data_IF_963814026500
#
_entry.id   IF_963814026500
#
_cell.length_a   1.000
_cell.length_b   1.000
_cell.length_c   1.000
_cell.angle_alpha   90.00
_cell.angle_beta   90.00
_cell.angle_gamma   90.00
#
_symmetry.space_group_name_H-M   'P 1'
#
loop_
_entity.id
_entity.type
_entity.pdbx_description
1 polymer ?
#
# COMPACT_ATOMS: atom_id res chain seq x y z
N UNK A 1 3.23 17.68 -17.70
CA UNK A 1 3.80 17.26 -16.60
C UNK A 1 2.69 16.39 -15.58
N UNK A 2 1.56 17.46 -15.54
CA UNK A 2 0.93 16.92 -14.43
C UNK A 2 0.33 15.56 -14.41
N UNK A 3 -0.53 15.31 -16.05
CA UNK A 3 -0.85 14.11 -16.57
C UNK A 3 0.06 12.94 -15.94
N UNK A 4 1.02 13.19 -16.36
CA UNK A 4 2.09 11.97 -15.65
C UNK A 4 2.24 11.67 -14.46
N UNK A 5 2.46 12.59 -13.67
CA UNK A 5 1.95 12.12 -12.11
C UNK A 5 0.82 11.31 -11.39
N UNK A 6 -0.26 12.16 -12.47
CA UNK A 6 -1.59 11.30 -11.84
C UNK A 6 -1.31 10.13 -12.08
N UNK A 7 -0.71 9.72 -13.53
CA UNK A 7 -1.04 8.31 -13.86
C UNK A 7 -0.38 7.61 -12.64
N UNK A 8 1.56 8.11 -12.43
CA UNK A 8 2.23 7.17 -11.52
C UNK A 8 0.91 7.32 -10.17
N UNK A 9 0.43 8.25 -9.32
CA UNK A 9 -0.44 8.27 -8.23
C UNK A 9 -1.43 7.46 -8.45
N UNK A 10 -1.78 6.97 -9.35
CA UNK A 10 -2.93 6.10 -9.78
C UNK A 10 -2.60 4.86 -9.59
N UNK A 11 -1.25 4.61 -10.24
CA UNK A 11 -0.54 3.00 -10.26
C UNK A 11 0.09 2.86 -8.69
N UNK A 12 0.41 3.97 -8.12
CA UNK A 12 0.66 3.70 -6.70
C UNK A 12 -0.66 3.05 -5.86
N UNK A 13 -2.02 3.92 -6.06
CA UNK A 13 -3.03 3.68 -5.33
C UNK A 13 -3.69 1.98 -6.21
N UNK A 14 -3.66 1.62 -6.83
CA UNK A 14 -4.19 0.38 -7.79
C UNK A 14 -3.34 -0.41 -7.19
N UNK A 15 -1.63 -0.43 -6.91
CA UNK A 15 -0.65 -1.61 -5.88
C UNK A 15 -1.29 -1.98 -4.95
N UNK A 16 -1.70 -1.29 -4.55
CA UNK A 16 -2.35 -1.01 -2.37
C UNK A 16 -3.22 -1.26 -2.55
N UNK A 17 -4.15 -1.40 -3.02
CA UNK A 17 -5.74 -1.77 -3.56
C UNK A 17 -5.81 -3.27 -3.63
N UNK A 18 -4.96 -3.66 -4.90
CA UNK A 18 -4.27 -4.98 -6.20
C UNK A 18 -3.86 -5.94 -4.52
N UNK A 19 -2.76 -5.15 -3.92
CA UNK A 19 -2.51 -6.38 -2.61
C UNK A 19 -3.56 -6.46 -1.52
N UNK A 20 -4.57 -5.58 -0.98
CA UNK A 20 -5.18 -6.10 -0.10
C UNK A 20 -6.32 -7.12 -0.98
N UNK A 21 -6.70 -6.49 -1.96
CA UNK A 21 -7.84 -7.69 -2.66
C UNK A 21 -7.19 -8.98 -2.93
N UNK A 22 -6.18 -9.24 -2.96
CA UNK A 22 -5.67 -10.49 -2.96
C UNK A 22 -5.25 -11.29 -1.91
N UNK A 23 -4.90 -10.80 -0.58
CA UNK A 23 -5.27 -11.73 0.47
C UNK A 23 -6.52 -12.44 0.71
N UNK A 24 -7.77 -12.52 0.13
CA UNK A 24 -9.12 -13.41 0.24
C UNK A 24 -8.26 -14.86 -0.13
N UNK A 25 -7.64 -14.86 -1.36
CA UNK A 25 -8.20 -16.01 -2.03
C UNK A 25 -6.48 -16.85 -1.94
N UNK A 26 -5.31 -16.01 -1.50
CA UNK A 26 -4.19 -16.20 -1.27
C UNK A 26 -4.00 -16.68 0.33
N UNK A 27 -5.13 -16.53 1.07
CA UNK A 27 -4.71 -17.23 2.74
C UNK A 27 -4.38 -18.34 2.56
N UNK A 28 -5.85 -19.23 2.29
CA UNK A 28 -5.81 -20.77 2.25
C UNK A 28 -4.93 -21.29 1.37
N UNK A 29 -4.53 -21.77 0.29
CA UNK A 29 -2.89 -21.83 -0.58
C UNK A 29 -1.74 -21.29 0.23
N UNK A 30 -1.53 -20.41 1.03
CA UNK A 30 0.06 -19.84 1.70
C UNK A 30 -0.31 -20.80 3.29
N UNK A 31 -1.56 -20.73 3.85
CA UNK A 31 -1.70 -21.65 4.78
C UNK A 31 -1.43 -23.45 4.37
N UNK A 32 -1.90 -23.77 3.58
CA UNK A 32 -1.64 -25.41 2.90
C UNK A 32 -0.36 -25.38 2.80
N UNK A 33 0.41 -24.70 1.91
CA UNK A 33 1.98 -24.88 1.59
C UNK A 33 2.69 -24.71 2.34
N UNK A 34 2.56 -23.68 3.48
CA UNK A 34 3.52 -23.35 4.76
C UNK A 34 3.25 -24.28 5.74
N UNK A 35 2.27 -25.68 5.58
CA UNK A 35 1.68 -26.26 6.77
C UNK A 35 1.13 -25.82 8.16
N UNK A 36 0.92 -24.46 7.76
CA UNK A 36 0.29 -23.50 9.21
C UNK A 36 -1.38 -24.01 9.28
N UNK A 37 -1.28 -23.59 10.79
CA UNK A 37 -2.66 -24.20 11.37
C UNK A 37 -3.79 -23.03 11.06
N UNK A 38 -5.28 -23.29 10.60
CA UNK A 38 -5.86 -22.27 10.41
C UNK A 38 -6.49 -21.00 11.03
N UNK A 39 -6.21 -21.10 12.29
CA UNK A 39 -6.04 -20.21 13.27
C UNK A 39 -5.15 -19.16 13.35
N UNK A 40 -4.02 -19.58 13.06
CA UNK A 40 -2.81 -19.11 12.86
C UNK A 40 -3.00 -17.82 11.17
N UNK A 41 -3.23 -18.24 10.10
CA UNK A 41 -3.62 -17.58 8.77
C UNK A 41 -4.48 -16.56 9.09
N UNK A 42 -5.12 -16.23 9.50
CA UNK A 42 -5.56 -14.86 10.32
C UNK A 42 -4.66 -13.68 10.64
N UNK A 43 -3.52 -14.01 11.30
CA UNK A 43 -2.49 -13.34 11.50
C UNK A 43 -1.66 -12.17 9.94
N UNK A 44 -2.29 -13.33 9.30
CA UNK A 44 -1.07 -12.75 7.64
C UNK A 44 -2.22 -10.97 7.70
N UNK A 45 -3.40 -11.37 8.08
CA UNK A 45 -4.17 -10.31 7.97
C UNK A 45 -4.25 -8.82 8.95
N UNK A 46 -3.94 -9.32 10.21
CA UNK A 46 -3.76 -8.72 11.19
C UNK A 46 -2.37 -7.80 11.59
N UNK A 47 -0.99 -8.73 10.54
CA UNK A 47 0.12 -8.31 10.93
C UNK A 47 0.13 -6.90 9.91
N UNK A 48 -0.28 -7.06 9.14
CA UNK A 48 -0.74 -5.69 8.02
C UNK A 48 -1.50 -4.59 8.03
N UNK A 49 -2.61 -5.12 8.49
CA UNK A 49 -3.12 -3.88 9.06
C UNK A 49 -2.82 -3.34 10.72
N UNK A 50 -2.12 -4.14 11.39
CA UNK A 50 -1.69 -3.50 12.55
C UNK A 50 -0.71 -2.84 12.53
N UNK A 51 0.39 -2.84 11.56
CA UNK A 51 1.48 -2.26 11.07
C UNK A 51 0.92 -1.07 10.19
N UNK A 52 -0.19 -1.23 9.52
CA UNK A 52 -0.69 0.00 8.85
C UNK A 52 -1.40 1.21 9.55
N UNK A 53 -2.19 0.39 10.51
CA UNK A 53 -2.66 1.66 11.69
C UNK A 53 -1.35 2.18 12.31
N UNK A 54 -0.39 1.43 12.92
CA UNK A 54 0.84 2.26 13.68
C UNK A 54 1.59 2.79 12.62
N UNK A 55 2.15 2.86 11.69
CA UNK A 55 2.93 3.69 10.99
C UNK A 55 1.57 4.79 10.08
N UNK A 56 0.48 4.55 10.38
CA UNK A 56 -0.47 5.73 9.17
C UNK A 56 -0.25 7.42 9.89
N UNK A 57 0.07 7.58 10.79
CA UNK A 57 0.09 8.31 12.25
C UNK A 57 1.68 9.55 11.73
N UNK A 58 2.37 8.44 11.62
CA UNK A 58 3.92 9.08 11.21
C UNK A 58 3.88 9.59 9.95
N UNK A 59 3.71 8.53 9.00
CA UNK A 59 3.34 9.07 7.30
C UNK A 59 2.77 10.09 7.03
N UNK A 60 2.03 10.75 7.73
CA UNK A 60 0.83 11.95 7.52
C UNK A 60 2.01 13.34 7.76
N UNK A 61 2.26 13.06 9.63
CA UNK A 61 3.36 14.27 9.84
C UNK A 61 4.80 14.25 8.84
N UNK A 62 5.08 13.32 8.46
CA UNK A 62 6.48 12.93 7.57
C UNK A 62 6.48 13.69 6.34
N UNK A 63 5.73 13.41 5.76
CA UNK A 63 4.84 13.71 4.49
C UNK A 63 4.92 14.80 4.17
N UNK A 64 4.28 15.71 5.44
CA UNK A 64 3.99 17.45 5.41
C UNK A 64 5.43 18.06 5.42
N UNK A 65 5.96 17.59 6.12
CA UNK A 65 7.83 18.22 6.68
C UNK A 65 8.65 18.09 5.86
N UNK A 66 8.56 17.06 5.73
CA UNK A 66 10.03 16.47 4.39
C UNK A 66 9.41 16.42 2.92
N UNK A 67 8.22 16.50 2.42
CA UNK A 67 7.98 16.67 1.35
C UNK A 67 6.96 15.06 1.01
N UNK A 68 6.11 15.33 0.38
CA UNK A 68 5.15 14.20 -0.22
C UNK A 68 5.90 13.21 -0.80
N UNK A 69 6.39 13.78 -2.18
CA UNK A 69 7.14 12.98 -3.10
C UNK A 69 8.41 12.31 -2.41
N UNK A 70 9.12 12.74 -1.36
CA UNK A 70 10.69 12.16 -0.96
C UNK A 70 9.87 11.08 0.37
N UNK A 71 8.90 11.06 0.40
CA UNK A 71 8.26 9.90 1.40
C UNK A 71 7.37 8.90 0.76
N UNK A 72 6.83 9.37 -0.30
CA UNK A 72 6.08 8.58 -1.04
C UNK A 72 7.16 7.90 -2.07
N UNK A 73 7.92 8.09 -2.42
CA UNK A 73 9.06 7.01 -3.46
C UNK A 73 9.43 5.99 -2.66
N UNK A 74 10.24 6.12 -1.77
CA UNK A 74 10.82 5.25 -0.61
C UNK A 74 9.71 4.01 -0.22
N UNK A 75 8.60 4.67 0.33
CA UNK A 75 7.47 3.84 0.51
C UNK A 75 7.18 3.12 -0.42
N UNK A 76 6.77 3.08 -1.45
CA UNK A 76 6.45 2.77 -2.97
C UNK A 76 7.60 1.47 -3.10
N UNK A 77 8.86 1.80 -3.17
CA UNK A 77 10.68 1.08 -3.23
C UNK A 77 10.32 -0.17 -1.82
N UNK A 78 9.82 0.34 -0.88
CA UNK A 78 9.83 -0.52 0.08
C UNK A 78 8.66 -1.46 0.14
N UNK A 79 7.22 -1.24 -0.58
CA UNK A 79 5.89 -2.14 -0.74
C UNK A 79 6.56 -2.95 -1.87
N UNK A 80 6.88 -2.75 -3.14
CA UNK A 80 7.36 -3.59 -3.66
C UNK A 80 8.51 -4.45 -3.60
N UNK A 81 9.43 -4.00 -2.84
CA UNK A 81 10.42 -5.31 -2.68
C UNK A 81 9.77 -6.19 -1.42
N UNK A 82 9.01 -5.60 -0.45
CA UNK A 82 8.62 -6.40 0.62
C UNK A 82 7.53 -7.20 -0.12
N UNK A 83 6.83 -6.51 -0.89
CA UNK A 83 5.66 -7.36 -1.80
C UNK A 83 5.77 -8.64 -2.21
N UNK A 84 7.28 -8.38 -3.23
CA UNK A 84 8.38 -9.56 -4.22
C UNK A 84 8.77 -10.76 -2.55
N UNK A 85 9.64 -9.98 -1.26
CA UNK A 85 9.52 -10.93 -0.59
C UNK A 85 8.69 -11.85 -0.18
N UNK A 86 7.28 -11.26 -0.34
CA UNK A 86 6.47 -12.33 0.48
C UNK A 86 6.27 -13.69 -0.75
N UNK A 87 6.51 -13.26 -1.73
CA UNK A 87 6.79 -15.02 -3.23
C UNK A 87 7.79 -15.64 -2.73
N UNK A 88 9.35 -15.17 -2.16
CA UNK A 88 10.44 -15.92 -1.61
C UNK A 88 10.32 -16.38 -0.79
N UNK A 89 9.37 -16.09 0.59
CA UNK A 89 9.13 -16.66 1.91
C UNK A 89 9.06 -17.94 1.91
N UNK A 90 10.56 -18.56 2.50
CA UNK A 90 9.64 -20.24 3.39
C UNK A 90 9.31 -20.31 4.51
N UNK A 91 9.06 -19.36 5.07
CA UNK A 91 8.04 -19.70 6.52
C UNK A 91 7.38 -19.07 6.82
N UNK A 92 6.11 -19.33 7.52
CA UNK A 92 5.44 -18.11 7.95
C UNK A 92 5.70 -17.42 8.39
N UNK A 93 6.60 -17.43 9.44
CA UNK A 93 7.47 -16.19 10.72
C UNK A 93 7.71 -15.07 8.77
N UNK A 94 8.57 -15.66 8.56
CA UNK A 94 9.05 -14.43 7.35
C UNK A 94 8.15 -14.05 6.04
N UNK A 95 6.80 -14.58 5.82
CA UNK A 95 5.56 -13.77 5.50
C UNK A 95 5.02 -12.98 6.04
N UNK A 96 5.00 -13.28 7.72
CA UNK A 96 4.88 -12.23 8.80
C UNK A 96 5.21 -10.94 8.31
N UNK A 97 6.82 -11.26 8.38
CA UNK A 97 7.76 -10.04 8.26
C UNK A 97 7.39 -9.23 7.07
N UNK A 98 7.31 -10.02 6.03
CA UNK A 98 7.48 -8.88 4.97
C UNK A 98 5.58 -8.25 4.97
N UNK A 99 4.87 -8.90 5.29
CA UNK A 99 3.06 -8.54 5.68
C UNK A 99 3.64 -7.31 6.62
N UNK A 100 3.84 -7.54 7.69
CA UNK A 100 4.33 -6.23 8.65
C UNK A 100 5.27 -4.78 7.97
N UNK A 101 6.57 -5.07 6.99
CA UNK A 101 6.55 -4.68 6.50
C UNK A 101 6.31 -3.84 4.76
N UNK A 102 5.17 -4.43 4.41
CA UNK A 102 4.35 -3.94 3.23
C UNK A 102 2.66 -3.01 3.84
N UNK A 103 2.70 -3.23 4.77
CA UNK A 103 1.46 -2.48 5.66
C UNK A 103 2.28 -1.03 6.16
N UNK A 104 3.44 -1.19 6.84
CA UNK A 104 4.26 -0.02 6.97
C UNK A 104 4.36 0.67 5.65
N UNK A 105 4.73 0.40 4.65
CA UNK A 105 5.07 1.00 3.87
C UNK A 105 3.50 1.87 2.99
N UNK A 106 2.12 0.91 2.95
CA UNK A 106 1.32 1.55 2.46
C UNK A 106 0.72 2.07 3.27
N UNK A 107 0.84 2.50 5.06
CA UNK A 107 0.46 3.07 5.82
C UNK A 107 0.50 4.42 4.96
N UNK A 108 1.22 5.14 4.58
CA UNK A 108 1.20 6.68 4.08
C UNK A 108 0.86 6.48 2.21
N UNK A 109 1.10 5.77 1.97
CA UNK A 109 0.63 5.88 0.21
C UNK A 109 -0.33 5.91 -0.64
N UNK A 110 -1.36 5.89 0.32
CA UNK A 110 -2.83 6.25 -0.70
C UNK A 110 -3.02 7.51 0.34
N UNK A 111 -3.11 7.94 1.48
CA UNK A 111 -3.48 9.17 1.94
C UNK A 111 -2.20 10.24 1.99
N UNK A 112 -0.67 10.24 1.05
CA UNK A 112 -0.10 10.82 0.58
C UNK A 112 0.04 11.32 -1.04
N UNK A 113 -0.57 9.97 -1.56
CA UNK A 113 -0.89 10.11 -2.63
C UNK A 113 -2.20 10.98 -3.09
N UNK A 114 -3.31 11.09 -2.52
CA UNK A 114 -4.44 12.02 -2.03
C UNK A 114 -3.84 13.08 -2.30
N UNK A 115 -3.46 13.69 -0.56
CA UNK A 115 -2.87 14.59 -0.47
C UNK A 115 -2.11 15.42 -2.03
N UNK A 116 -1.32 14.78 -2.53
CA UNK A 116 -0.25 15.33 -3.79
C UNK A 116 -1.29 15.30 -5.04
N UNK A 117 -2.22 14.35 -4.98
CA UNK A 117 -3.20 14.83 -6.00
C UNK A 117 -4.69 16.12 -5.66
N UNK A 118 -4.89 16.31 -4.28
CA UNK A 118 -4.98 17.17 -4.03
C UNK A 118 -4.82 19.06 -4.18
N UNK A 119 -3.24 18.93 -4.02
CA UNK A 119 -2.64 20.07 -3.92
C UNK A 119 -1.87 20.04 -5.50
N UNK A 120 -2.66 19.28 -6.45
CA UNK A 120 -2.39 19.32 -7.43
C UNK A 120 -3.80 20.15 -8.39
N UNK A 121 -4.85 19.96 -7.82
CA UNK A 121 -6.06 19.97 -8.72
C UNK A 121 -6.37 21.33 -8.22
N UNK A 122 -6.24 21.78 -6.89
CA UNK A 122 -6.81 23.28 -7.07
C UNK A 122 -8.41 23.38 -6.60
N UNK A 123 -9.27 24.14 -8.11
CA UNK A 123 -10.39 23.83 -7.84
C UNK A 123 -11.13 22.49 -8.33
N UNK A 124 -10.07 21.38 -9.25
CA UNK A 124 -10.66 20.19 -9.56
C UNK A 124 -9.86 19.29 -8.77
N UNK A 125 -9.53 19.42 -7.74
CA UNK A 125 -9.16 18.61 -6.49
C UNK A 125 -9.66 17.13 -6.08
N UNK A 126 -11.16 17.06 -5.98
CA UNK A 126 -11.99 15.95 -6.22
C UNK A 126 -12.02 14.85 -7.42
N UNK A 127 -12.20 15.95 -8.73
CA UNK A 127 -12.08 14.93 -9.79
C UNK A 127 -10.37 14.35 -9.75
N UNK A 128 -9.62 14.85 -9.43
CA UNK A 128 -8.20 14.35 -9.44
C UNK A 128 -8.32 13.12 -8.39
N UNK A 129 -8.35 13.44 -7.40
CA UNK A 129 -8.81 12.62 -6.45
C UNK A 129 -9.28 11.10 -6.28
N UNK A 130 -10.21 11.30 -7.13
CA UNK A 130 -11.45 10.73 -8.13
C UNK A 130 -10.72 9.55 -8.78
N UNK A 131 -9.72 10.35 -9.88
CA UNK A 131 -8.97 9.43 -11.01
C UNK A 131 -8.34 8.86 -10.21
N UNK A 132 -7.44 9.19 -9.47
CA UNK A 132 -6.12 8.67 -8.86
C UNK A 132 -6.92 7.22 -8.09
N UNK A 133 -8.01 7.15 -7.14
CA UNK A 133 -8.97 6.25 -6.62
C UNK A 133 -9.24 5.28 -7.91
N UNK A 134 -10.08 6.00 -8.59
CA UNK A 134 -11.44 4.88 -9.20
C UNK A 134 -10.35 4.69 -11.10
N UNK A 135 -9.31 5.38 -11.32
CA UNK A 135 -8.58 5.18 -12.35
C UNK A 135 -9.50 6.16 -13.82
N UNK A 136 -8.71 6.53 -14.97
CA UNK A 136 -8.98 6.96 -15.54
C UNK A 136 -10.37 6.99 -16.26
N UNK A 137 -11.12 6.04 -15.97
CA UNK A 137 -12.52 5.54 -16.87
C UNK A 137 -13.37 6.38 -16.22
N UNK A 138 -12.62 7.68 -15.30
CA UNK A 138 -14.17 7.97 -14.67
C UNK A 138 -14.10 9.68 -15.04
N UNK A 139 -13.10 9.91 -16.08
CA UNK A 139 -13.47 11.74 -16.49
C UNK A 139 -13.83 11.21 -18.29
#
# INVERSE_FOLDING_TARGET
MIWTQNVTLFFIAFLVGADELLLGPILTPVGNDLSVRPESVTFFVTAYSLANTAYAFFFGVLSDRYGRMRILIPASILFAAASMGTGLAATFEMVLLFRVLTGAASAGMLPVAFAIASDAGGTNAVRIIAFVYRGPWVL
#
